data_IF_551734894292
#
_entry.id   IF_551734894292
#
_cell.length_a   1.000
_cell.length_b   1.000
_cell.length_c   1.000
_cell.angle_alpha   90.00
_cell.angle_beta   90.00
_cell.angle_gamma   90.00
#
_symmetry.space_group_name_H-M   'P 1'
#
loop_
_entity.id
_entity.type
_entity.pdbx_description
1 polymer ?
#
# COMPACT_ATOMS: atom_id res chain seq x y z
N UNK A 1 22.22 -12.87 -12.25
CA UNK A 1 21.50 -13.21 -10.80
C UNK A 1 21.03 -11.74 -11.26
N UNK A 2 19.52 -11.63 -10.74
CA UNK A 2 18.95 -10.31 -10.07
C UNK A 2 18.60 -10.15 -9.34
N UNK A 3 18.86 -8.92 -8.55
CA UNK A 3 18.17 -8.31 -7.15
C UNK A 3 17.32 -8.15 -6.67
N UNK A 4 16.65 -8.12 -5.27
CA UNK A 4 15.06 -8.29 -5.14
C UNK A 4 15.51 -7.01 -4.42
N UNK A 5 14.76 -6.13 -5.09
CA UNK A 5 14.80 -4.43 -4.43
C UNK A 5 13.35 -4.57 -3.84
N UNK A 6 13.69 -3.83 -2.22
CA UNK A 6 12.73 -4.18 -1.26
C UNK A 6 12.28 -2.59 -1.19
N UNK A 7 13.39 -1.89 -0.95
CA UNK A 7 12.89 -0.45 -1.29
C UNK A 7 13.45 0.49 -2.38
N UNK A 8 12.65 1.09 -2.56
CA UNK A 8 12.65 1.88 -3.98
C UNK A 8 12.27 3.60 -3.83
N UNK A 9 12.57 4.29 -4.61
CA UNK A 9 11.80 5.64 -4.44
C UNK A 9 10.40 5.88 -4.79
N UNK A 10 9.71 5.23 -5.68
CA UNK A 10 8.37 5.55 -6.27
C UNK A 10 7.75 4.78 -5.07
N UNK A 11 7.88 4.23 -4.21
CA UNK A 11 7.27 3.66 -2.81
C UNK A 11 7.30 4.90 -1.85
N UNK A 12 8.07 5.59 -1.68
CA UNK A 12 8.19 6.80 -1.27
C UNK A 12 7.57 7.80 -1.34
N UNK A 13 7.43 8.02 -2.81
CA UNK A 13 7.27 9.13 -3.64
C UNK A 13 5.86 9.30 -3.52
N UNK A 14 5.00 7.66 -3.53
CA UNK A 14 3.74 7.43 -3.19
C UNK A 14 3.25 7.86 -1.48
N UNK A 15 3.92 7.21 -0.83
CA UNK A 15 3.85 7.45 0.55
C UNK A 15 4.17 8.78 0.96
N UNK A 16 4.61 9.68 0.32
CA UNK A 16 4.57 11.27 0.23
C UNK A 16 2.99 11.89 -0.47
N UNK A 17 2.56 11.17 -1.21
CA UNK A 17 1.16 11.71 -2.22
C UNK A 17 0.36 11.65 -1.10
N UNK A 18 -0.18 10.15 -0.45
CA UNK A 18 -1.04 9.86 0.48
C UNK A 18 -0.65 10.78 1.64
N UNK A 19 -0.01 10.58 2.38
CA UNK A 19 0.34 11.85 3.22
C UNK A 19 0.06 13.01 3.22
N UNK A 20 0.58 13.85 2.42
CA UNK A 20 -0.18 15.10 1.74
C UNK A 20 -1.74 15.24 1.29
N UNK A 21 -2.50 13.96 1.18
CA UNK A 21 -3.46 13.69 1.07
C UNK A 21 -4.86 13.35 2.20
N UNK A 22 -3.72 12.89 3.01
CA UNK A 22 -4.25 12.96 4.62
C UNK A 22 -4.03 13.99 5.74
N UNK A 23 -3.84 15.65 4.97
CA UNK A 23 -3.71 16.41 5.46
C UNK A 23 -2.22 16.65 6.43
N UNK A 24 -1.04 16.07 5.76
CA UNK A 24 0.26 15.98 6.15
C UNK A 24 0.66 17.56 5.04
N UNK A 25 1.79 18.19 5.85
CA UNK A 25 1.87 19.54 5.36
C UNK A 25 2.99 19.52 3.96
N UNK A 26 3.03 19.60 2.93
CA UNK A 26 3.75 19.30 1.72
C UNK A 26 5.21 19.67 1.71
N UNK A 27 6.38 19.29 1.67
CA UNK A 27 7.42 19.42 1.26
C UNK A 27 7.89 19.61 0.36
N UNK A 28 9.07 20.71 -0.33
CA UNK A 28 9.80 20.89 -1.69
C UNK A 28 11.29 20.16 -1.82
N UNK A 29 10.72 18.85 -1.24
CA UNK A 29 12.37 18.06 -1.60
C UNK A 29 12.82 17.73 -2.43
N UNK A 30 13.62 17.53 -3.63
CA UNK A 30 13.42 16.99 -4.60
C UNK A 30 13.01 17.38 -6.04
N UNK A 31 13.04 16.50 -7.07
CA UNK A 31 12.50 17.04 -8.48
C UNK A 31 11.31 16.92 -8.73
N UNK A 32 10.53 15.96 -7.52
CA UNK A 32 9.38 15.40 -8.07
C UNK A 32 7.94 16.20 -7.65
N UNK A 33 7.90 17.23 -7.27
CA UNK A 33 6.74 18.46 -7.09
C UNK A 33 6.71 18.31 -5.37
N UNK A 34 6.03 18.93 -5.05
CA UNK A 34 4.65 19.29 -3.89
C UNK A 34 3.58 18.67 -4.15
N UNK A 35 2.92 18.22 -4.61
CA UNK A 35 1.25 17.97 -4.90
C UNK A 35 1.24 16.44 -5.01
N UNK A 36 0.49 15.86 -4.49
CA UNK A 36 0.04 14.05 -4.46
C UNK A 36 -0.18 14.05 -6.35
N UNK A 37 -0.53 14.83 -7.04
CA UNK A 37 -0.54 14.66 -8.93
C UNK A 37 0.70 14.75 -9.36
N UNK A 38 1.41 15.88 -8.90
CA UNK A 38 2.82 16.30 -9.62
C UNK A 38 3.72 14.94 -8.73
N UNK A 39 3.56 14.53 -7.66
CA UNK A 39 4.48 13.30 -7.37
C UNK A 39 4.13 12.17 -7.84
N UNK A 40 3.04 11.55 -8.17
CA UNK A 40 2.50 10.00 -8.82
C UNK A 40 2.56 10.24 -10.60
N UNK A 41 2.72 11.48 -11.18
CA UNK A 41 2.77 11.76 -12.43
C UNK A 41 4.25 11.73 -12.33
N UNK A 42 4.85 11.95 -11.59
CA UNK A 42 6.68 12.16 -11.63
C UNK A 42 6.89 10.46 -11.75
N UNK A 43 6.15 9.38 -11.32
CA UNK A 43 6.50 8.04 -11.52
C UNK A 43 5.82 7.41 -12.78
N UNK A 44 4.74 8.04 -13.17
CA UNK A 44 3.79 7.97 -14.09
C UNK A 44 4.44 7.98 -15.80
N UNK A 45 5.00 8.71 -15.95
CA UNK A 45 5.91 9.66 -17.03
C UNK A 45 7.09 9.08 -16.78
N UNK A 46 7.79 8.93 -15.58
CA UNK A 46 9.04 7.94 -15.92
C UNK A 46 8.91 7.34 -17.55
N UNK A 47 10.31 7.20 -17.78
CA UNK A 47 10.65 6.81 -19.51
C UNK A 47 10.71 5.31 -18.77
N UNK A 48 10.86 4.48 -17.92
CA UNK A 48 11.06 3.14 -17.51
C UNK A 48 9.06 2.59 -17.36
N UNK A 49 8.43 3.42 -17.40
CA UNK A 49 6.74 3.18 -17.05
C UNK A 49 6.27 4.22 -18.47
N UNK A 50 6.41 4.79 -18.86
CA UNK A 50 5.91 5.46 -20.24
C UNK A 50 4.14 5.82 -19.81
N UNK A 51 3.61 5.60 -18.98
CA UNK A 51 2.50 5.76 -18.47
C UNK A 51 1.71 6.85 -18.60
N UNK A 52 0.67 7.71 -19.44
CA UNK A 52 -0.31 8.96 -19.59
C UNK A 52 -0.04 9.54 -18.11
N UNK A 53 0.28 10.95 -17.94
CA UNK A 53 0.02 11.60 -16.88
C UNK A 53 -1.54 11.80 -16.40
N UNK A 54 -1.86 11.87 -15.16
CA UNK A 54 -3.48 11.89 -14.55
C UNK A 54 -3.70 12.93 -14.83
N UNK A 55 -4.79 13.91 -14.72
CA UNK A 55 -5.21 14.79 -14.90
C UNK A 55 -5.94 15.25 -13.33
N UNK A 56 -6.46 14.46 -12.70
CA UNK A 56 -6.68 14.79 -11.11
C UNK A 56 -6.79 13.28 -9.75
N UNK A 57 -6.57 13.76 -8.69
CA UNK A 57 -6.13 12.85 -7.81
C UNK A 57 -6.92 12.78 -6.55
N UNK A 58 -7.55 11.74 -6.13
CA UNK A 58 -7.99 11.10 -4.97
C UNK A 58 -7.33 10.02 -4.39
N UNK A 59 -8.10 9.52 -2.89
CA UNK A 59 -7.71 8.37 -2.29
C UNK A 59 -7.58 7.38 -3.09
N UNK A 60 -9.01 6.82 -4.25
CA UNK A 60 -9.36 5.59 -5.25
C UNK A 60 -7.94 5.67 -6.05
N UNK A 61 -8.19 7.03 -7.12
CA UNK A 61 -6.87 6.61 -7.59
C UNK A 61 -5.56 7.03 -7.19
N UNK A 62 -4.83 6.94 -6.21
CA UNK A 62 -3.62 6.80 -5.37
C UNK A 62 -3.75 5.69 -5.20
N UNK A 63 -4.94 4.87 -4.53
CA UNK A 63 -4.85 3.55 -4.05
C UNK A 63 -4.67 2.43 -5.51
N UNK A 64 -5.14 2.73 -6.53
CA UNK A 64 -5.37 2.07 -7.91
C UNK A 64 -3.77 2.40 -8.21
N UNK A 65 -3.14 3.33 -8.11
CA UNK A 65 -1.65 3.71 -8.19
C UNK A 65 -0.72 2.56 -7.62
N UNK A 66 -0.58 3.07 -6.40
CA UNK A 66 0.06 2.09 -5.64
C UNK A 66 -0.16 0.23 -5.96
N UNK A 67 -1.43 0.00 -6.25
CA UNK A 67 -1.18 -1.74 -6.93
C UNK A 67 -0.52 -1.61 -8.29
N UNK A 68 -0.74 -0.73 -8.83
CA UNK A 68 0.01 -0.74 -10.15
C UNK A 68 1.35 -0.87 -10.48
N UNK A 69 1.93 0.31 -9.35
CA UNK A 69 3.48 0.56 -9.27
C UNK A 69 4.36 -0.40 -8.70
N UNK A 70 3.25 -1.23 -7.89
CA UNK A 70 4.26 -1.95 -6.67
C UNK A 70 3.54 -3.89 -6.65
N UNK A 71 2.91 -4.06 -7.57
CA UNK A 71 2.90 -5.04 -8.01
C UNK A 71 3.73 -6.33 -8.29
N UNK A 72 3.92 -7.77 -7.50
CA UNK A 72 4.10 -8.76 -7.02
C UNK A 72 5.69 -8.37 -6.21
N UNK A 73 5.24 -7.47 -5.19
CA UNK A 73 6.42 -6.68 -4.37
C UNK A 73 6.19 -6.88 -3.26
N UNK A 74 5.12 -7.61 -2.44
CA UNK A 74 4.75 -7.66 -1.40
C UNK A 74 4.10 -6.51 -0.78
N UNK A 75 4.01 -5.66 -1.05
CA UNK A 75 3.60 -4.47 -0.66
C UNK A 75 1.81 -4.59 -0.80
N UNK A 76 0.66 -5.11 -1.37
CA UNK A 76 -0.37 -4.86 -1.88
C UNK A 76 -1.29 -5.18 -0.70
N UNK A 77 -0.60 -6.25 0.57
CA UNK A 77 -1.81 -6.67 2.01
C UNK A 77 -1.53 -4.87 2.64
N UNK A 78 -0.53 -4.59 2.83
CA UNK A 78 -0.46 -3.80 3.84
C UNK A 78 -1.10 -2.15 3.05
N UNK A 79 -1.47 -2.04 1.84
CA UNK A 79 -2.13 -0.36 1.46
C UNK A 79 -3.53 -0.96 0.87
N UNK A 80 -4.24 -2.31 1.03
CA UNK A 80 -5.38 -2.88 1.49
C UNK A 80 -5.72 -2.48 2.69
N UNK A 81 -4.94 -2.59 4.07
CA UNK A 81 -5.86 -2.60 5.20
C UNK A 81 -5.41 -1.11 5.73
N UNK A 82 -4.44 -0.33 4.94
CA UNK A 82 -4.39 1.07 5.20
C UNK A 82 -5.58 2.00 4.35
N UNK A 83 -6.13 1.64 3.22
CA UNK A 83 -6.92 2.07 2.77
C UNK A 83 -8.56 1.27 3.51
N UNK A 84 -8.41 0.42 4.32
CA UNK A 84 -10.21 0.05 4.67
C UNK A 84 -10.66 -0.79 3.57
N UNK A 85 -9.52 -1.58 2.62
CA UNK A 85 -10.32 -2.27 1.35
C UNK A 85 -10.02 -3.73 1.55
N UNK A 86 -8.88 -4.38 2.56
CA UNK A 86 -8.32 -5.63 2.64
C UNK A 86 -9.58 -6.86 2.88
N UNK A 87 -10.41 -6.27 3.60
CA UNK A 87 -11.75 -7.20 3.87
C UNK A 87 -12.89 -7.22 2.64
N UNK A 88 -12.82 -6.19 2.00
CA UNK A 88 -13.64 -6.37 0.91
C UNK A 88 -14.07 -7.61 0.16
N UNK A 89 -14.78 -7.71 -0.67
CA UNK A 89 -15.19 -8.56 -1.86
C UNK A 89 -14.03 -9.05 -2.20
N UNK A 90 -13.70 -10.05 -2.97
CA UNK A 90 -12.70 -10.53 -3.88
C UNK A 90 -13.49 -11.47 -5.33
N UNK A 91 -12.79 -11.42 -6.43
CA UNK A 91 -13.39 -12.19 -7.13
C UNK A 91 -13.20 -13.78 -7.33
N UNK A 92 -12.36 -14.31 -6.05
CA UNK A 92 -12.58 -15.39 -5.64
C UNK A 92 -14.02 -15.70 -4.54
N UNK A 93 -13.96 -14.52 -3.96
CA UNK A 93 -15.00 -14.08 -2.64
C UNK A 93 -16.29 -13.27 -2.68
N UNK A 94 -17.37 -13.26 -3.00
CA UNK A 94 -17.94 -12.14 -3.33
C UNK A 94 -18.50 -11.05 -1.77
N UNK A 95 -18.34 -11.76 -1.04
CA UNK A 95 -18.76 -11.21 0.31
C UNK A 95 -17.59 -10.53 1.49
N UNK A 96 -17.65 -9.74 2.21
CA UNK A 96 -16.74 -9.29 2.44
C UNK A 96 -16.44 -10.10 3.79
N UNK A 97 -14.77 -10.22 4.15
CA UNK A 97 -14.11 -10.91 5.21
C UNK A 97 -14.55 -10.63 6.49
N UNK A 98 -14.49 -11.33 7.77
CA UNK A 98 -13.83 -10.94 9.21
C UNK A 98 -13.13 -10.15 9.47
N UNK A 99 -13.12 -9.06 10.40
CA UNK A 99 -12.47 -8.45 11.10
C UNK A 99 -10.89 -8.31 11.73
N UNK A 100 -11.35 -10.19 12.05
CA UNK A 100 -9.81 -10.54 12.33
C UNK A 100 -9.13 -10.97 11.35
N UNK A 101 -9.31 -10.96 10.21
CA UNK A 101 -8.54 -11.07 9.37
C UNK A 101 -7.41 -10.38 9.14
N UNK A 102 -7.55 -8.75 9.70
CA UNK A 102 -6.85 -7.78 9.47
C UNK A 102 -5.14 -8.22 10.23
N UNK A 103 -5.36 -9.06 11.27
CA UNK A 103 -4.47 -9.42 11.81
C UNK A 103 -4.24 -11.19 11.59
N UNK A 104 -2.89 -11.41 10.80
CA UNK A 104 -2.40 -12.55 11.28
C UNK A 104 -2.79 -13.32 12.56
N UNK A 105 -3.48 -14.62 12.97
CA UNK A 105 -3.42 -15.87 14.48
C UNK A 105 -2.00 -16.42 14.40
N UNK A 106 -1.78 -15.98 15.58
CA UNK A 106 -0.28 -16.40 16.45
C UNK A 106 -0.69 -18.04 15.79
N UNK A 107 0.77 -18.57 15.56
CA UNK A 107 0.72 -20.34 14.99
C UNK A 107 0.41 -20.95 16.36
N UNK A 108 -0.63 -21.83 16.35
CA UNK A 108 -1.04 -22.80 17.57
C UNK A 108 0.34 -23.16 18.40
N UNK A 109 1.48 -23.85 17.85
CA UNK A 109 2.49 -24.67 18.07
C UNK A 109 3.35 -23.30 18.72
N UNK A 110 3.19 -21.98 18.68
CA UNK A 110 3.89 -20.99 19.52
C UNK A 110 3.48 -20.44 20.67
N UNK A 111 1.57 -20.47 20.71
CA UNK A 111 0.63 -20.68 21.97
C UNK A 111 1.20 -21.80 22.75
N UNK A 112 1.31 -23.22 22.15
CA UNK A 112 1.26 -24.21 23.12
C UNK A 112 2.61 -24.50 24.14
N UNK A 113 3.85 -23.50 23.75
CA UNK A 113 5.16 -23.67 23.77
C UNK A 113 5.57 -22.38 24.96
N UNK A 114 4.69 -21.17 25.00
CA UNK A 114 4.68 -20.04 25.19
C UNK A 114 3.49 -19.30 25.66
N UNK A 115 3.20 -19.89 27.13
CA UNK A 115 2.28 -18.46 28.20
C UNK A 115 1.83 -17.83 28.29
N UNK A 116 3.01 -16.99 27.66
CA UNK A 116 3.01 -15.39 27.61
C UNK A 116 2.51 -14.43 26.48
N UNK A 117 1.81 -15.83 25.58
CA UNK A 117 1.54 -15.43 24.08
C UNK A 117 -0.02 -15.49 23.96
N UNK A 118 -0.75 -14.64 23.97
CA UNK A 118 -2.50 -14.54 24.15
C UNK A 118 -2.67 -14.19 22.74
N UNK A 119 -3.91 -15.10 22.20
CA UNK A 119 -4.14 -15.13 20.70
C UNK A 119 -4.71 -13.65 20.49
N UNK A 120 -4.25 -13.37 19.11
CA UNK A 120 -5.17 -12.38 18.53
C UNK A 120 -6.48 -12.29 18.53
N UNK A 121 -7.48 -11.17 18.97
CA UNK A 121 -8.46 -11.10 18.66
C UNK A 121 -9.59 -12.03 17.60
N UNK A 122 -10.52 -12.55 17.94
CA UNK A 122 -11.35 -13.36 16.79
C UNK A 122 -10.80 -14.36 16.71
N UNK A 123 -9.77 -15.66 17.03
CA UNK A 123 -9.10 -16.59 16.66
C UNK A 123 -9.41 -17.30 18.19
#
# INVERSE_FOLDING_TARGET
DNDMVHFRLPDVLLMKAEAIMRGGTATSAGTYGNTPLALVNSIRTDASRSAGALTSMDLNTLYAERGRELYLENWRRQDMVRFGKYLGPIEQGPTSSDAKYLIFPIPNQQLAVNPNLTQNPGY
#
